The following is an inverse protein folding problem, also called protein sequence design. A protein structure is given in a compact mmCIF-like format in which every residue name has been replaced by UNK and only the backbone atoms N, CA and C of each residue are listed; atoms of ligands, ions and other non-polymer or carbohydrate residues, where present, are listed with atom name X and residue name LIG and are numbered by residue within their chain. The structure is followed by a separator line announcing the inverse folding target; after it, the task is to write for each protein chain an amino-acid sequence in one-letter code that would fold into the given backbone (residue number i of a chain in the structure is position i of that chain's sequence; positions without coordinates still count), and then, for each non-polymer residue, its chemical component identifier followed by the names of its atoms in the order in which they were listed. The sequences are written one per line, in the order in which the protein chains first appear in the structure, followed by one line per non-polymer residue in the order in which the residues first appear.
data_IF_108649744892
#
_entry.id   IF_108649744892
#
_cell.length_a   1.000
_cell.length_b   1.000
_cell.length_c   1.000
_cell.angle_alpha   90.00
_cell.angle_beta   90.00
_cell.angle_gamma   90.00
#
_symmetry.space_group_name_H-M   'P 1'
#
loop_
_entity.id
_entity.type
_entity.pdbx_description
1 polymer ?
#
# COMPACT_ATOMS: atom_id res chain seq x y z
N UNK A 1 14.50 46.89 -48.04
CA UNK A 1 14.31 46.00 -46.90
C UNK A 1 13.51 45.37 -45.95
N UNK A 2 12.78 44.62 -46.42
CA UNK A 2 11.28 43.99 -45.39
C UNK A 2 12.19 43.30 -44.37
N UNK A 3 11.79 43.33 -42.86
CA UNK A 3 12.33 42.78 -41.64
C UNK A 3 10.85 41.86 -41.71
N UNK A 4 11.04 40.80 -41.65
CA UNK A 4 9.66 40.19 -42.09
C UNK A 4 9.93 39.50 -39.79
N UNK A 5 8.88 39.84 -39.32
CA UNK A 5 8.83 40.12 -37.92
C UNK A 5 8.36 38.43 -38.11
N UNK A 6 9.22 37.57 -37.47
CA UNK A 6 8.52 36.06 -37.17
C UNK A 6 8.18 35.71 -35.70
N UNK A 7 6.64 35.99 -35.40
CA UNK A 7 6.26 35.48 -34.26
C UNK A 7 6.26 33.93 -34.28
N UNK A 8 7.44 33.85 -33.46
CA UNK A 8 7.38 32.60 -32.56
C UNK A 8 6.11 32.68 -32.16
N UNK A 9 5.21 32.17 -31.63
CA UNK A 9 4.05 31.94 -31.07
C UNK A 9 4.70 30.22 -30.08
N UNK A 10 4.85 30.64 -28.51
CA UNK A 10 5.03 29.51 -28.01
C UNK A 10 3.86 28.77 -27.68
N UNK A 11 3.40 27.70 -28.22
CA UNK A 11 2.71 27.62 -27.70
C UNK A 11 2.86 26.62 -26.27
N UNK A 12 2.16 27.39 -25.50
CA UNK A 12 2.30 26.54 -24.14
C UNK A 12 1.18 25.80 -23.98
N UNK A 13 2.22 24.55 -24.29
CA UNK A 13 1.18 22.64 -23.69
C UNK A 13 1.11 23.03 -22.14
N UNK A 14 -0.60 23.76 -22.32
CA UNK A 14 -1.26 23.19 -20.60
C UNK A 14 -1.39 21.71 -21.25
N UNK A 15 -0.06 21.03 -20.55
CA UNK A 15 -0.43 20.07 -20.26
C UNK A 15 -1.41 20.07 -19.07
N UNK A 16 -2.30 19.84 -18.92
CA UNK A 16 -3.89 19.16 -18.25
C UNK A 16 -3.41 17.80 -18.00
N UNK A 17 -2.47 17.88 -16.71
CA UNK A 17 -2.46 16.31 -16.15
C UNK A 17 -3.88 16.31 -15.67
N UNK A 18 -4.73 15.09 -16.63
CA UNK A 18 -5.55 14.71 -15.63
C UNK A 18 -5.44 13.99 -14.81
N UNK A 19 -6.10 14.35 -13.82
CA UNK A 19 -6.29 13.63 -12.27
C UNK A 19 -6.28 12.20 -12.69
N UNK A 20 -5.46 11.84 -11.64
CA UNK A 20 -5.43 10.24 -11.77
C UNK A 20 -6.56 9.99 -10.31
N UNK A 21 -6.94 9.08 -11.51
CA UNK A 21 -8.45 8.25 -11.12
C UNK A 21 -7.95 7.10 -10.10
N UNK A 22 -9.44 6.59 -9.35
CA UNK A 22 -9.19 4.92 -9.16
C UNK A 22 -9.02 3.71 -10.35
N UNK A 23 -9.73 4.13 -11.31
CA UNK A 23 -9.19 3.35 -12.53
C UNK A 23 -7.49 2.98 -12.99
N UNK A 24 -7.04 4.21 -12.97
CA UNK A 24 -5.29 4.77 -13.34
C UNK A 24 -4.51 3.84 -12.74
N UNK A 25 -5.54 3.84 -11.42
CA UNK A 25 -4.22 2.84 -9.98
C UNK A 25 -4.72 1.25 -10.00
N UNK A 26 -5.69 0.82 -10.14
CA UNK A 26 -6.43 -0.73 -10.31
C UNK A 26 -5.80 -1.69 -10.57
N UNK A 27 -5.64 -3.03 -9.86
CA UNK A 27 -4.94 -3.58 -10.36
C UNK A 27 -4.33 -4.42 -8.94
N UNK A 28 -3.56 -5.65 -9.00
CA UNK A 28 -2.56 -6.38 -7.97
C UNK A 28 -1.77 -6.59 -8.08
N UNK A 29 -0.99 -5.71 -6.75
CA UNK A 29 0.26 -5.48 -6.73
C UNK A 29 0.55 -6.34 -5.71
N UNK A 30 2.17 -6.78 -5.54
CA UNK A 30 2.45 -7.52 -4.40
C UNK A 30 3.72 -7.00 -3.44
N UNK A 31 3.41 -7.20 -2.05
CA UNK A 31 4.18 -6.71 -1.37
C UNK A 31 6.05 -7.23 -1.32
N UNK A 32 6.45 -6.32 -1.62
CA UNK A 32 8.50 -6.63 -1.92
C UNK A 32 8.85 -6.07 -0.87
N UNK A 33 8.42 -5.24 -0.05
CA UNK A 33 9.34 -4.85 1.43
C UNK A 33 8.51 -3.84 2.30
N UNK A 34 8.79 -3.99 3.42
CA UNK A 34 8.50 -3.50 4.93
C UNK A 34 9.41 -2.65 5.36
N UNK A 35 8.95 -1.23 5.78
CA UNK A 35 9.48 -0.44 6.51
C UNK A 35 11.00 -0.14 5.61
N UNK A 36 10.93 -0.20 4.34
CA UNK A 36 11.88 0.08 3.26
C UNK A 36 13.14 -0.86 3.15
N UNK A 37 12.79 -2.60 3.39
CA UNK A 37 13.69 -3.17 3.57
C UNK A 37 13.11 -4.62 3.01
N UNK A 38 13.68 -4.87 2.11
CA UNK A 38 13.06 -6.35 1.40
C UNK A 38 12.46 -7.82 2.44
N UNK A 39 11.40 -8.41 1.70
CA UNK A 39 10.98 -9.38 2.15
C UNK A 39 11.89 -10.93 2.30
N UNK A 40 11.97 -11.48 3.79
CA UNK A 40 11.25 -11.59 4.87
C UNK A 40 11.66 -10.68 5.81
N UNK A 41 10.85 -9.95 6.28
CA UNK A 41 10.94 -8.77 7.78
C UNK A 41 10.38 -9.22 9.10
N UNK A 42 11.15 -9.40 10.63
CA UNK A 42 10.94 -9.11 11.70
C UNK A 42 9.53 -8.35 12.02
N UNK A 43 8.49 -8.72 12.06
CA UNK A 43 7.48 -7.61 12.75
C UNK A 43 7.93 -7.44 14.38
N UNK A 44 7.26 -8.56 15.41
CA UNK A 44 7.93 -8.29 16.37
C UNK A 44 8.52 -9.59 17.02
N UNK A 45 9.47 -9.56 17.63
CA UNK A 45 9.87 -10.50 18.41
C UNK A 45 10.12 -10.45 19.93
N UNK A 46 9.68 -11.61 20.44
CA UNK A 46 9.69 -11.54 22.02
C UNK A 46 10.61 -12.74 22.82
N UNK A 47 10.41 -12.93 24.19
CA UNK A 47 11.09 -13.78 24.62
C UNK A 47 10.97 -15.92 24.07
N UNK A 48 9.68 -15.54 23.78
CA UNK A 48 9.20 -16.87 23.36
C UNK A 48 8.79 -17.22 21.84
N UNK A 49 8.53 -16.15 21.64
CA UNK A 49 8.47 -16.23 19.64
C UNK A 49 8.50 -15.13 18.90
N UNK A 50 9.02 -15.42 17.96
CA UNK A 50 9.36 -14.15 16.78
C UNK A 50 7.97 -14.36 15.16
N UNK A 51 8.02 -13.19 14.90
CA UNK A 51 6.94 -13.24 14.08
C UNK A 51 7.18 -11.98 12.94
N UNK A 52 7.13 -12.95 12.14
CA UNK A 52 7.83 -12.26 10.45
C UNK A 52 6.53 -12.22 8.93
N UNK A 53 6.79 -11.18 8.33
CA UNK A 53 6.56 -10.98 7.46
C UNK A 53 6.79 -11.20 6.35
N UNK A 54 6.28 -12.53 5.69
CA UNK A 54 7.07 -12.64 4.60
C UNK A 54 6.42 -12.26 2.94
N UNK A 55 5.17 -11.63 2.84
CA UNK A 55 4.57 -11.29 1.29
C UNK A 55 3.35 -10.69 1.48
N UNK A 56 2.48 -10.97 0.59
CA UNK A 56 1.19 -9.94 0.76
C UNK A 56 0.73 -9.35 -0.60
N UNK A 57 -0.67 -9.24 -0.83
CA UNK A 57 -0.87 -8.48 -1.98
C UNK A 57 -1.74 -7.20 -1.65
N UNK A 58 -1.75 -6.45 -2.50
CA UNK A 58 -2.91 -5.41 -2.72
C UNK A 58 -3.54 -5.04 -4.06
N UNK A 59 -4.66 -5.99 -3.56
CA UNK A 59 -5.67 -5.45 -5.26
C UNK A 59 -6.55 -4.08 -4.81
N UNK A 60 -6.31 -3.45 -5.82
CA UNK A 60 -7.10 -1.96 -5.89
C UNK A 60 -8.08 -2.11 -7.06
N UNK A 61 -9.42 -2.02 -7.10
CA UNK A 61 -10.61 -2.32 -7.75
C UNK A 61 -11.07 -0.87 -8.37
N UNK A 62 -11.11 -0.85 -9.32
CA UNK A 62 -11.64 0.72 -10.62
C UNK A 62 -12.98 0.66 -9.56
N UNK A 63 -13.64 0.19 -8.99
CA UNK A 63 -14.74 0.21 -8.28
C UNK A 63 -14.48 1.52 -6.94
N UNK A 64 -13.23 1.36 -6.64
CA UNK A 64 -12.71 1.84 -5.46
C UNK A 64 -12.68 1.06 -4.38
N UNK A 65 -13.01 0.03 -4.51
CA UNK A 65 -12.83 -1.44 -3.10
C UNK A 65 -11.25 -2.05 -3.64
N UNK A 66 -10.96 -1.72 -2.37
CA UNK A 66 -9.58 -2.90 -2.10
C UNK A 66 -9.98 -4.17 -1.23
N UNK A 67 -8.84 -5.02 -1.57
CA UNK A 67 -8.31 -5.97 -0.46
C UNK A 67 -7.11 -5.75 -0.28
N UNK A 68 -6.51 -6.00 1.30
CA UNK A 68 -4.79 -6.00 1.60
C UNK A 68 -4.88 -7.23 2.19
N UNK A 69 -3.87 -8.25 1.64
CA UNK A 69 -3.94 -9.38 2.27
C UNK A 69 -2.60 -9.26 2.76
N UNK A 70 -1.95 -9.59 3.78
CA UNK A 70 -0.27 -9.76 4.29
C UNK A 70 -0.43 -11.06 4.88
N UNK A 71 1.11 -11.91 4.93
CA UNK A 71 1.36 -13.13 5.02
C UNK A 71 2.58 -13.39 5.92
N UNK A 72 2.18 -13.80 6.63
CA UNK A 72 3.71 -13.93 7.86
C UNK A 72 3.79 -15.32 8.20
N UNK A 73 4.33 -15.39 9.41
CA UNK A 73 4.91 -16.83 9.93
C UNK A 73 5.13 -16.14 11.31
N UNK A 74 4.53 -16.76 12.82
CA UNK A 74 4.60 -16.76 14.24
C UNK A 74 5.67 -18.55 14.33
N UNK A 75 7.02 -17.92 15.04
CA UNK A 75 7.69 -19.23 15.57
C UNK A 75 7.82 -19.23 16.65
N UNK A 76 7.49 -19.96 17.80
CA UNK A 76 7.52 -19.83 19.10
C UNK A 76 7.78 -21.30 19.25
N UNK A 77 9.00 -22.24 18.78
CA UNK A 77 9.27 -23.58 18.75
C UNK A 77 10.80 -23.13 20.52
N UNK A 78 11.04 -22.06 20.36
CA UNK A 78 12.15 -21.26 21.64
C UNK A 78 11.32 -22.26 23.16
N UNK A 79 9.96 -21.97 22.89
CA UNK A 79 8.78 -21.96 24.10
C UNK A 79 8.43 -23.27 24.02
N UNK A 80 9.06 -24.36 23.02
CA UNK A 80 8.17 -25.96 22.42
C UNK A 80 6.92 -25.76 22.00
N UNK A 81 6.63 -23.93 21.20
CA UNK A 81 5.38 -24.04 20.65
C UNK A 81 5.61 -24.27 19.56
N UNK A 82 4.56 -24.46 18.55
CA UNK A 82 4.39 -24.50 17.05
C UNK A 82 5.11 -23.57 16.31
N UNK A 83 5.68 -23.64 14.96
CA UNK A 83 5.77 -22.71 13.86
C UNK A 83 4.45 -22.75 13.23
N UNK A 84 3.80 -21.35 12.90
CA UNK A 84 2.20 -20.79 12.52
C UNK A 84 1.93 -20.41 11.76
N UNK A 85 1.34 -20.58 10.42
CA UNK A 85 1.21 -19.07 9.31
C UNK A 85 0.37 -18.30 10.11
N UNK A 86 0.52 -16.79 9.82
CA UNK A 86 -0.05 -15.72 10.11
C UNK A 86 -0.55 -15.17 9.19
N UNK A 87 -1.73 -14.69 8.92
CA UNK A 87 -2.30 -13.66 7.72
C UNK A 87 -3.36 -12.49 8.65
N UNK A 88 -3.39 -11.22 7.48
CA UNK A 88 -3.99 -10.24 7.70
C UNK A 88 -5.13 -9.91 6.48
N UNK A 89 -5.94 -9.77 6.83
CA UNK A 89 -6.63 -9.51 5.59
C UNK A 89 -7.96 -8.12 5.97
N UNK A 90 -7.43 -7.13 5.26
CA UNK A 90 -7.83 -5.76 5.61
C UNK A 90 -8.82 -5.52 3.43
N UNK A 91 -10.20 -5.96 3.51
CA UNK A 91 -11.10 -5.35 2.97
C UNK A 91 -11.16 -3.87 2.77
N UNK A 92 -12.02 -3.37 2.20
CA UNK A 92 -12.94 -1.78 1.98
C UNK A 92 -12.44 -1.28 1.15
N UNK A 93 -12.43 0.25 1.14
CA UNK A 93 -12.74 1.46 0.02
C UNK A 93 -11.86 2.12 0.15
N UNK A 94 -11.19 2.44 -0.80
CA UNK A 94 -9.76 3.54 -1.15
C UNK A 94 -10.18 4.55 -2.31
N UNK A 95 -9.96 5.56 -1.68
CA UNK A 95 -9.99 6.95 -2.16
C UNK A 95 -8.71 7.63 -3.49
N UNK A 96 -8.84 8.37 -3.65
CA UNK A 96 -7.56 9.05 -4.41
C UNK A 96 -7.55 10.15 -4.91
N UNK A 97 -6.46 10.79 -4.52
CA UNK A 97 -6.09 12.41 -4.39
C UNK A 97 -4.58 12.99 -4.80
N UNK A 98 -4.58 12.98 -6.25
CA UNK A 98 -3.77 13.39 -6.73
C UNK A 98 -2.87 12.05 -6.51
N UNK A 99 -1.37 12.15 -5.76
CA UNK A 99 -0.97 10.54 -5.91
C UNK A 99 -0.93 10.05 -4.59
N UNK A 100 -2.14 9.96 -3.67
CA UNK A 100 -2.54 10.17 -2.84
C UNK A 100 -3.78 9.23 -2.10
N UNK A 101 -3.50 8.22 -1.31
CA UNK A 101 -4.76 7.29 -1.29
C UNK A 101 -5.19 7.13 -0.01
N UNK A 102 -6.05 7.07 0.57
CA UNK A 102 -6.97 7.01 1.56
C UNK A 102 -7.63 5.95 1.78
N UNK A 103 -7.52 4.66 2.60
CA UNK A 103 -7.96 3.30 2.63
C UNK A 103 -8.83 3.67 4.16
N UNK A 104 -9.99 2.71 4.40
CA UNK A 104 -11.23 2.47 5.03
C UNK A 104 -11.14 1.20 5.15
N UNK A 105 -11.02 0.06 6.20
CA UNK A 105 -11.13 -1.11 5.96
C UNK A 105 -11.85 -1.15 7.07
N UNK A 106 -13.53 -1.68 7.35
CA UNK A 106 -14.36 -2.52 8.39
C UNK A 106 -13.65 -3.13 9.14
N UNK A 107 -13.65 -2.88 10.65
CA UNK A 107 -13.17 -3.90 11.70
C UNK A 107 -13.99 -4.78 11.68
N UNK A 108 -13.41 -6.36 12.29
CA UNK A 108 -14.49 -7.05 13.14
C UNK A 108 -15.53 -7.09 13.69
N UNK A 109 -16.47 -7.35 13.54
CA UNK A 109 -17.92 -7.17 14.66
C UNK A 109 -17.33 -7.19 16.27
N UNK A 110 -16.51 -7.97 16.46
CA UNK A 110 -16.35 -7.61 17.35
C UNK A 110 -15.63 -6.56 18.31
N UNK A 111 -15.17 -5.89 17.47
CA UNK A 111 -13.85 -4.40 17.81
C UNK A 111 -14.85 -3.42 17.44
N UNK A 112 -15.88 -3.30 16.47
CA UNK A 112 -16.48 -2.42 16.24
C UNK A 112 -15.62 -1.51 15.32
N UNK A 113 -16.53 -0.25 14.58
CA UNK A 113 -15.38 0.76 13.85
C UNK A 113 -15.30 0.58 12.58
N UNK A 114 -13.74 1.48 12.56
CA UNK A 114 -13.00 1.21 10.72
C UNK A 114 -11.52 1.47 11.30
N UNK A 115 -10.62 0.63 10.54
CA UNK A 115 -9.23 1.44 10.36
C UNK A 115 -8.78 2.08 8.94
N UNK A 116 -8.17 3.03 9.44
CA UNK A 116 -8.09 4.59 8.64
C UNK A 116 -6.29 4.58 8.64
N UNK A 117 -5.88 4.19 7.37
CA UNK A 117 -4.62 4.17 7.02
C UNK A 117 -4.25 5.06 5.43
N UNK A 118 -3.41 5.44 4.98
CA UNK A 118 -3.14 5.96 3.95
C UNK A 118 -1.82 5.70 3.41
N UNK A 119 -1.97 5.84 1.74
CA UNK A 119 -0.60 5.65 0.72
C UNK A 119 -0.64 6.39 -0.41
N UNK A 120 0.41 6.30 -0.52
CA UNK A 120 0.53 7.19 -2.05
C UNK A 120 1.37 6.10 -3.22
N UNK A 121 1.07 6.52 -4.50
CA UNK A 121 1.29 5.90 -5.62
C UNK A 121 2.69 6.57 -5.85
N UNK A 122 4.06 5.75 -6.63
CA UNK A 122 5.17 6.16 -6.29
C UNK A 122 5.69 6.20 -7.56
N UNK A 123 6.15 6.94 -8.81
CA UNK A 123 6.80 6.60 -10.18
C UNK A 123 5.50 6.59 -10.94
N UNK A 124 5.38 5.87 -12.02
CA UNK A 124 4.74 5.59 -13.57
C UNK A 124 3.59 4.50 -13.43
N UNK A 125 2.97 4.48 -11.99
CA UNK A 125 1.81 3.84 -11.57
C UNK A 125 2.02 2.39 -10.90
N UNK A 126 3.42 1.79 -11.44
CA UNK A 126 4.06 0.11 -11.14
C UNK A 126 4.23 0.49 -9.11
N UNK A 127 4.42 1.35 -8.29
CA UNK A 127 4.32 1.20 -6.92
C UNK A 127 3.26 1.91 -6.13
N UNK A 128 3.37 1.19 -4.99
CA UNK A 128 2.21 1.66 -3.87
C UNK A 128 3.23 1.39 -2.63
N UNK A 129 2.80 2.85 -1.68
CA UNK A 129 3.26 2.15 -0.47
C UNK A 129 2.32 2.66 0.29
N UNK A 130 2.30 1.85 1.29
CA UNK A 130 0.91 1.78 1.91
C UNK A 130 2.00 2.78 4.02
N UNK A 131 1.06 3.53 4.26
CA UNK A 131 1.94 3.92 5.36
C UNK A 131 1.12 3.88 6.32
N UNK A 132 1.85 3.51 8.08
CA UNK A 132 0.90 3.78 9.03
C UNK A 132 0.23 2.62 9.40
N UNK A 133 0.51 1.26 8.88
CA UNK A 133 -0.62 0.27 8.53
C UNK A 133 -0.25 -0.51 10.37
N UNK A 134 -1.24 -0.38 11.00
CA UNK A 134 -1.21 -1.33 12.50
C UNK A 134 -1.44 -2.73 11.99
N UNK A 135 -0.37 -3.62 11.95
CA UNK A 135 -0.41 -5.18 12.30
C UNK A 135 -0.72 -5.47 13.60
N UNK A 136 -1.86 -5.89 13.93
CA UNK A 136 -2.02 -6.48 14.88
C UNK A 136 -2.20 -5.58 16.27
N UNK A 137 -2.34 -4.23 16.16
CA UNK A 137 -2.65 -3.24 16.90
C UNK A 137 -1.38 -2.76 17.85
N UNK A 138 -0.13 -3.34 17.09
CA UNK A 138 1.10 -3.71 18.10
C UNK A 138 2.09 -2.45 17.45
N UNK A 139 2.03 -2.79 16.48
CA UNK A 139 3.36 -1.85 15.74
C UNK A 139 2.64 -1.33 14.22
N UNK A 140 2.35 0.02 14.15
CA UNK A 140 2.49 1.02 12.89
C UNK A 140 4.19 0.44 11.44
N UNK A 141 3.35 -0.04 10.48
CA UNK A 141 4.53 -0.20 9.43
C UNK A 141 3.98 -0.07 8.28
N UNK A 142 5.46 0.62 6.87
CA UNK A 142 4.79 0.83 6.25
C UNK A 142 5.44 -0.42 4.75
N UNK A 143 4.56 -0.34 4.39
CA UNK A 143 4.50 -1.79 3.01
C UNK A 143 4.36 -1.12 1.69
N UNK A 144 5.49 -1.45 1.29
CA UNK A 144 5.90 -1.13 -0.21
C UNK A 144 5.60 -2.57 -1.24
N UNK A 145 4.23 -2.18 -2.16
CA UNK A 145 3.95 -3.02 -2.88
C UNK A 145 4.14 -2.33 -4.80
N UNK A 146 4.50 -3.88 -5.34
CA UNK A 146 5.24 -3.76 -6.75
C UNK A 146 4.08 -4.30 -7.95
N UNK A 147 3.58 -4.09 -9.28
CA UNK A 147 3.10 -4.66 -10.10
C UNK A 147 3.80 -4.85 -11.13
#
# INVERSE_FOLDING_TARGET
MKITLAIVALALLAACDDPITVKDVAGTYSLTAMDAHPLPQLLTATLSCDQWVHGGDLTLLATGAFRLVVRGEMDCTRAGGPVQVTGWDFPGTFSVAGTALQFVSPLPPSTAGELRFSGRIDGLRGRVIVSGLELQLQRAVDLEFRR
#
